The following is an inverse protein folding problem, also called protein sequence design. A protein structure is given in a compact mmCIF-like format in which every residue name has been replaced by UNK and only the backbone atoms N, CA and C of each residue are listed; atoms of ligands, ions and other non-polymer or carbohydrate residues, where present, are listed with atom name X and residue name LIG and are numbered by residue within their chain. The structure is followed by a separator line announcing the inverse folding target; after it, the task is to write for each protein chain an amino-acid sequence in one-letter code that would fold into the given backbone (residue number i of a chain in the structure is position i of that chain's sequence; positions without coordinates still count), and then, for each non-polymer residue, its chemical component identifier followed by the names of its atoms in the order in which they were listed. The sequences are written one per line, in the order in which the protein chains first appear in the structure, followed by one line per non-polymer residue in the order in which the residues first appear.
data_IF_602963812111
#
_entry.id   IF_602963812111
#
_cell.length_a   1.000
_cell.length_b   1.000
_cell.length_c   1.000
_cell.angle_alpha   90.00
_cell.angle_beta   90.00
_cell.angle_gamma   90.00
#
_symmetry.space_group_name_H-M   'P 1'
#
loop_
_entity.id
_entity.type
_entity.pdbx_description
1 polymer ?
#
# COMPACT_ATOMS: atom_id res chain seq x y z
N UNK A 1 -12.56 -23.84 -13.89
CA UNK A 1 -12.76 -23.59 -12.32
C UNK A 1 -12.21 -21.94 -12.08
N UNK A 2 -13.57 -21.28 -12.02
CA UNK A 2 -12.78 -20.04 -11.76
C UNK A 2 -11.78 -19.58 -10.29
N UNK A 3 -10.47 -18.75 -10.88
CA UNK A 3 -9.95 -18.52 -9.43
C UNK A 3 -10.16 -17.39 -8.58
N UNK A 4 -11.23 -16.55 -8.81
CA UNK A 4 -11.90 -15.97 -7.75
C UNK A 4 -12.95 -16.57 -7.09
N UNK A 5 -13.50 -15.82 -6.38
CA UNK A 5 -14.85 -15.98 -5.77
C UNK A 5 -16.27 -15.09 -6.30
N UNK A 6 -17.12 -15.65 -5.93
CA UNK A 6 -18.36 -14.66 -6.97
C UNK A 6 -18.12 -13.14 -6.44
N UNK A 7 -18.28 -12.36 -6.89
CA UNK A 7 -18.21 -10.75 -6.91
C UNK A 7 -19.60 -10.86 -5.05
N UNK A 8 -19.05 -9.96 -4.39
CA UNK A 8 -19.35 -9.70 -3.53
C UNK A 8 -19.52 -8.05 -2.85
N UNK A 9 -20.62 -7.07 -3.45
CA UNK A 9 -20.33 -5.97 -3.69
C UNK A 9 -21.21 -5.06 -2.00
N UNK A 10 -21.57 -6.14 -1.05
CA UNK A 10 -22.46 -5.59 -0.17
C UNK A 10 -21.92 -5.08 1.26
N UNK A 11 -20.68 -4.00 0.61
CA UNK A 11 -19.87 -3.59 1.42
C UNK A 11 -21.07 -1.90 2.55
N UNK A 12 -20.26 -2.36 3.57
CA UNK A 12 -21.46 -1.08 4.99
C UNK A 12 -20.86 -0.50 5.74
N UNK A 13 -19.25 -0.34 5.02
CA UNK A 13 -18.86 0.76 6.12
C UNK A 13 -18.48 1.57 5.41
N UNK A 14 -17.41 2.50 6.18
CA UNK A 14 -17.83 4.09 5.32
C UNK A 14 -16.83 4.38 3.92
N UNK A 15 -17.49 5.08 3.66
CA UNK A 15 -17.07 5.32 2.28
C UNK A 15 -15.28 6.08 2.26
N UNK A 16 -15.28 6.34 3.35
CA UNK A 16 -13.97 7.56 3.41
C UNK A 16 -12.46 6.56 3.31
N UNK A 17 -13.26 4.82 4.04
CA UNK A 17 -11.83 4.13 3.74
C UNK A 17 -11.77 3.64 2.26
N UNK A 18 -13.10 3.50 1.37
CA UNK A 18 -12.90 3.21 0.09
C UNK A 18 -12.47 5.06 -0.25
N UNK A 19 -12.32 5.59 -0.09
CA UNK A 19 -11.74 6.87 -0.31
C UNK A 19 -10.28 6.11 -0.34
N UNK A 20 -9.61 6.15 0.63
CA UNK A 20 -8.52 5.83 1.50
C UNK A 20 -7.63 4.66 0.33
N UNK A 21 -8.44 3.84 -0.19
CA UNK A 21 -7.97 2.96 -0.83
C UNK A 21 -7.92 3.55 -1.91
N UNK A 22 -8.34 4.01 -2.61
CA UNK A 22 -8.21 4.90 -4.02
C UNK A 22 -6.77 5.30 -3.92
N UNK A 23 -6.83 6.26 -2.94
CA UNK A 23 -5.50 7.20 -2.52
C UNK A 23 -4.14 6.17 -2.41
N UNK A 24 -4.48 5.29 -1.67
CA UNK A 24 -3.53 3.92 -1.61
C UNK A 24 -3.50 3.31 -3.00
N UNK A 25 -4.34 2.75 -3.99
CA UNK A 25 -3.92 2.26 -5.46
C UNK A 25 -3.26 3.32 -6.19
N UNK A 26 -3.08 4.95 -6.02
CA UNK A 26 -3.17 5.85 -6.57
C UNK A 26 -1.39 5.75 -6.28
N UNK A 27 -0.94 5.93 -5.04
CA UNK A 27 0.16 5.87 -4.86
C UNK A 27 0.84 4.49 -5.08
N UNK A 28 0.24 3.18 -4.60
CA UNK A 28 0.95 2.20 -5.15
C UNK A 28 1.40 2.49 -6.73
N UNK A 29 0.40 2.74 -7.56
CA UNK A 29 0.53 2.84 -8.79
C UNK A 29 2.24 3.72 -9.27
N UNK A 30 2.32 4.91 -8.64
CA UNK A 30 3.03 5.89 -8.73
C UNK A 30 4.44 4.95 -8.38
N UNK A 31 4.80 4.79 -7.06
CA UNK A 31 6.18 4.17 -6.72
C UNK A 31 6.19 2.96 -7.29
N UNK A 32 5.28 2.13 -7.75
CA UNK A 32 5.69 0.86 -8.40
C UNK A 32 6.01 1.09 -9.97
N UNK A 33 5.62 1.84 -10.82
CA UNK A 33 6.09 2.26 -12.07
C UNK A 33 7.35 2.97 -11.95
N UNK A 34 7.55 4.33 -10.65
CA UNK A 34 8.58 4.41 -10.42
C UNK A 34 9.74 3.89 -9.78
N UNK A 35 9.36 2.68 -9.31
CA UNK A 35 10.81 1.86 -9.01
C UNK A 35 11.05 0.53 -10.15
N UNK A 36 9.68 0.27 -10.87
CA UNK A 36 9.82 -0.56 -11.87
C UNK A 36 10.63 -0.08 -13.38
N UNK A 37 10.40 1.05 -13.29
CA UNK A 37 10.56 2.08 -15.12
C UNK A 37 11.30 2.93 -14.93
N UNK A 38 12.12 3.26 -13.57
CA UNK A 38 13.33 4.28 -13.49
C UNK A 38 15.23 3.55 -13.67
N UNK A 39 15.88 4.01 -14.41
CA UNK A 39 16.78 3.74 -14.25
C UNK A 39 17.60 2.87 -12.76
N UNK A 40 17.01 4.14 -12.24
CA UNK A 40 17.94 3.87 -10.90
C UNK A 40 16.74 3.44 -10.04
N UNK A 41 15.68 2.97 -10.25
CA UNK A 41 14.62 2.77 -9.26
C UNK A 41 13.92 3.61 -8.30
N UNK A 42 14.58 5.20 -8.81
CA UNK A 42 13.96 6.25 -7.64
C UNK A 42 15.02 5.96 -6.08
N UNK A 43 15.78 4.92 -6.32
CA UNK A 43 16.78 4.70 -4.91
C UNK A 43 17.70 6.47 -5.32
N UNK A 44 18.50 6.53 -5.80
CA UNK A 44 19.17 7.91 -6.06
C UNK A 44 17.93 9.13 -5.99
N UNK A 45 17.30 9.22 -6.80
CA UNK A 45 16.65 10.46 -7.24
C UNK A 45 15.42 10.34 -6.07
N UNK A 46 14.61 9.96 -5.51
CA UNK A 46 13.79 9.94 -4.60
C UNK A 46 13.99 9.65 -2.78
N UNK A 47 14.87 8.76 -3.04
CA UNK A 47 15.50 8.19 -1.97
C UNK A 47 16.66 8.92 -1.26
N UNK A 48 17.09 9.24 -2.20
CA UNK A 48 19.36 10.01 -1.67
C UNK A 48 19.90 8.63 -1.32
N UNK A 49 19.63 7.05 -1.93
CA UNK A 49 20.54 6.44 -2.05
C UNK A 49 22.15 6.80 -2.50
N UNK A 50 22.63 6.75 -1.85
CA UNK A 50 24.31 6.18 -2.66
C UNK A 50 24.06 5.21 -3.68
N UNK A 51 24.55 5.02 -5.03
CA UNK A 51 24.38 4.09 -6.12
C UNK A 51 26.00 3.81 -5.88
N UNK A 52 26.78 4.25 -5.94
CA UNK A 52 28.50 3.98 -6.26
C UNK A 52 28.77 3.08 -5.72
N UNK A 53 28.43 2.54 -4.63
CA UNK A 53 28.47 1.02 -4.15
C UNK A 53 27.34 0.20 -4.13
N UNK A 54 27.27 -0.79 -4.30
CA UNK A 54 26.28 -2.03 -4.98
C UNK A 54 25.26 -1.47 -5.31
N UNK A 55 24.90 -0.29 -6.36
CA UNK A 55 24.13 0.28 -7.28
C UNK A 55 22.76 -1.12 -7.43
N UNK A 56 23.74 -1.74 -8.64
CA UNK A 56 22.55 -3.25 -9.36
C UNK A 56 22.52 -3.69 -8.48
N UNK A 57 22.56 -4.36 -7.10
CA UNK A 57 21.71 -5.01 -6.40
C UNK A 57 20.63 -3.76 -5.79
N UNK A 58 20.82 -2.77 -5.37
CA UNK A 58 20.10 -2.23 -4.93
C UNK A 58 18.39 -1.60 -5.91
N UNK A 59 19.03 -1.28 -7.02
CA UNK A 59 18.34 -0.98 -8.08
C UNK A 59 17.44 -2.17 -8.53
N UNK A 60 17.72 -3.65 -8.38
CA UNK A 60 16.88 -4.77 -8.55
C UNK A 60 16.37 -5.07 -7.39
N UNK A 61 16.53 -5.06 -6.31
CA UNK A 61 15.73 -5.21 -5.49
C UNK A 61 14.52 -3.84 -5.11
N UNK A 62 14.58 -2.84 -5.56
CA UNK A 62 13.58 -1.80 -5.70
C UNK A 62 12.96 -1.94 -6.73
N UNK A 63 13.48 -2.80 -7.83
CA UNK A 63 12.10 -3.22 -8.95
C UNK A 63 11.86 -3.93 -8.31
N UNK A 64 12.32 -5.13 -7.92
CA UNK A 64 10.85 -6.27 -7.11
C UNK A 64 9.73 -5.60 -6.13
N UNK A 65 10.11 -4.37 -5.54
CA UNK A 65 9.56 -4.18 -4.32
C UNK A 65 8.32 -3.22 -4.98
N UNK A 66 8.88 -2.68 -6.85
CA UNK A 66 7.47 -1.72 -7.84
C UNK A 66 6.84 -2.78 -7.77
N UNK A 67 7.13 -4.43 -8.19
CA UNK A 67 6.26 -5.08 -8.70
C UNK A 67 5.30 -5.74 -7.78
N UNK A 68 5.52 -5.62 -6.52
CA UNK A 68 5.02 -6.06 -4.87
C UNK A 68 3.80 -5.04 -4.61
N UNK A 69 4.33 -3.45 -5.12
CA UNK A 69 3.36 -2.21 -5.36
C UNK A 69 2.65 -2.40 -6.06
N UNK A 70 3.29 -2.84 -7.51
CA UNK A 70 1.38 -3.09 -8.47
C UNK A 70 0.76 -3.74 -8.39
N UNK A 71 1.21 -4.79 -7.67
CA UNK A 71 0.35 -6.12 -7.06
C UNK A 71 -0.84 -5.90 -6.30
N UNK A 72 -0.55 -5.28 -4.67
CA UNK A 72 -1.05 -4.67 -4.24
C UNK A 72 -1.83 -3.94 -4.54
N UNK A 73 -1.70 -3.07 -5.47
CA UNK A 73 -2.60 -1.81 -6.15
C UNK A 73 -3.89 -2.34 -6.84
N UNK A 74 -3.20 -3.79 -7.36
CA UNK A 74 -4.38 -4.61 -8.11
C UNK A 74 -5.18 -5.13 -6.86
N UNK A 75 -4.97 -6.09 -5.75
CA UNK A 75 -5.31 -6.31 -4.95
C UNK A 75 -6.62 -5.40 -4.25
N UNK A 76 -6.23 -4.12 -4.09
CA UNK A 76 -7.16 -3.35 -3.68
C UNK A 76 -7.80 -2.59 -4.63
N UNK A 77 -7.22 -2.41 -5.95
CA UNK A 77 -8.36 -2.03 -7.35
C UNK A 77 -9.65 -3.31 -7.05
N UNK A 78 -9.21 -4.58 -6.94
CA UNK A 78 -10.44 -5.55 -6.95
C UNK A 78 -11.27 -5.37 -5.96
N UNK A 79 -10.82 -4.87 -4.77
CA UNK A 79 -11.57 -4.80 -3.36
C UNK A 79 -12.41 -3.81 -3.98
N UNK A 80 -11.88 -2.33 -4.34
CA UNK A 80 -13.09 -0.92 -4.66
C UNK A 80 -13.77 -1.33 -5.53
N UNK A 81 -13.42 -1.97 -6.62
CA UNK A 81 -14.29 -2.08 -7.89
C UNK A 81 -15.64 -3.77 -8.04
N UNK A 82 -15.24 -4.78 -7.40
CA UNK A 82 -15.58 -5.92 -7.67
C UNK A 82 -15.92 -6.75 -6.14
N UNK A 83 -15.00 -6.73 -5.30
CA UNK A 83 -15.06 -7.75 -3.97
C UNK A 83 -15.05 -6.41 -2.87
N UNK A 84 -16.36 -5.60 -2.76
CA UNK A 84 -16.20 -4.50 -1.36
C UNK A 84 -16.27 -4.83 -0.19
N UNK A 85 -17.18 -6.00 -0.05
CA UNK A 85 -17.17 -7.04 1.36
C UNK A 85 -15.17 -6.94 2.02
N UNK A 86 -14.64 -7.37 1.29
CA UNK A 86 -13.19 -7.68 1.73
C UNK A 86 -12.21 -6.25 1.68
N UNK A 87 -13.21 -5.02 1.47
CA UNK A 87 -12.41 -3.80 1.87
C UNK A 87 -11.37 -3.79 3.30
N UNK A 88 -12.39 -4.50 4.43
CA UNK A 88 -11.85 -4.51 5.69
C UNK A 88 -10.58 -5.37 5.68
N UNK A 89 -10.66 -6.57 5.45
CA UNK A 89 -9.55 -7.77 5.48
C UNK A 89 -8.00 -7.04 4.23
N UNK A 90 -8.53 -6.45 3.06
CA UNK A 90 -7.39 -5.87 2.31
C UNK A 90 -6.92 -4.65 3.47
N UNK A 91 -7.90 -3.74 4.69
CA UNK A 91 -7.06 -2.92 5.03
C UNK A 91 -6.07 -3.47 6.21
N UNK A 92 -6.50 -4.87 6.71
CA UNK A 92 -6.09 -5.50 7.58
C UNK A 92 -4.40 -5.84 7.27
N UNK A 93 -4.53 -6.08 6.10
CA UNK A 93 -3.47 -6.58 5.21
C UNK A 93 -2.32 -5.51 4.98
N UNK A 94 -2.99 -4.66 4.74
CA UNK A 94 -2.07 -3.01 4.74
C UNK A 94 -1.51 -2.65 5.63
N UNK A 95 -2.33 -2.48 7.11
CA UNK A 95 -1.81 -2.18 8.14
C UNK A 95 -0.75 -3.24 8.59
N UNK A 96 -1.13 -4.47 8.85
CA UNK A 96 0.26 -5.56 9.22
C UNK A 96 1.08 -5.17 8.23
N UNK A 97 1.63 -5.16 7.15
CA UNK A 97 2.49 -4.77 6.27
C UNK A 97 3.42 -3.19 6.51
N UNK A 98 2.51 -2.80 6.52
CA UNK A 98 2.60 -1.06 7.10
C UNK A 98 3.64 -0.90 8.76
N UNK A 99 2.74 -1.63 9.34
CA UNK A 99 3.48 -1.99 10.64
C UNK A 99 4.90 -2.85 10.82
N UNK A 100 5.03 -3.70 10.22
CA UNK A 100 6.73 -3.98 9.80
C UNK A 100 7.36 -3.70 9.10
N UNK A 101 6.64 -2.99 7.88
CA UNK A 101 7.90 -1.90 7.16
C UNK A 101 8.46 -1.04 8.36
N UNK A 102 7.15 -0.20 8.88
CA UNK A 102 7.78 0.52 10.10
C UNK A 102 8.94 0.08 10.73
N UNK A 103 8.54 -0.67 11.49
CA UNK A 103 9.35 -1.68 12.34
C UNK A 103 10.80 -1.78 11.31
N UNK A 104 10.55 -2.07 10.66
CA UNK A 104 12.01 -2.59 9.69
C UNK A 104 12.69 -1.54 8.93
N UNK A 105 12.38 -0.11 8.90
CA UNK A 105 12.82 0.65 8.19
C UNK A 105 13.17 1.85 9.50
N UNK A 106 12.84 1.70 10.66
CA UNK A 106 13.53 2.60 11.54
C UNK A 106 13.92 1.50 12.91
N UNK A 107 14.12 0.51 12.93
CA UNK A 107 14.40 -0.59 14.28
C UNK A 107 15.16 -1.34 13.73
N UNK A 108 15.15 -2.62 12.84
CA UNK A 108 15.70 -3.85 12.67
C UNK A 108 16.75 -3.95 11.65
N UNK A 109 16.10 -2.80 10.73
CA UNK A 109 17.27 -2.82 9.35
C UNK A 109 16.79 -1.27 8.76
N UNK A 110 17.58 -0.66 9.70
CA UNK A 110 17.21 1.00 9.70
C UNK A 110 17.22 1.52 8.46
N UNK A 111 16.24 2.55 7.15
CA UNK A 111 17.09 3.04 6.36
C UNK A 111 17.96 4.12 6.44
N UNK A 112 19.20 4.21 6.37
CA UNK A 112 20.11 5.21 6.68
C UNK A 112 19.82 6.65 5.52
N UNK A 113 18.85 6.91 4.70
CA UNK A 113 18.50 7.88 4.40
C UNK A 113 17.26 8.42 4.49
N UNK A 114 17.06 9.61 4.71
CA UNK A 114 15.67 10.28 4.69
C UNK A 114 14.61 10.27 3.95
N UNK A 115 14.16 9.15 3.35
CA UNK A 115 13.58 8.65 1.95
C UNK A 115 12.07 8.54 2.36
N UNK A 116 10.83 8.95 1.30
CA UNK A 116 9.48 9.58 1.61
C UNK A 116 9.16 8.14 2.23
N UNK A 117 9.75 7.17 1.70
CA UNK A 117 9.32 5.92 1.97
C UNK A 117 9.27 4.88 3.14
N UNK A 118 10.37 5.87 3.65
CA UNK A 118 10.74 5.71 5.29
C UNK A 118 9.72 6.68 6.05
N UNK A 119 9.40 7.80 5.84
CA UNK A 119 8.02 7.94 7.26
C UNK A 119 6.51 7.74 6.15
N UNK A 120 6.51 7.85 5.10
CA UNK A 120 5.52 7.07 4.12
C UNK A 120 5.05 5.65 5.44
N UNK A 121 6.54 5.09 5.60
CA UNK A 121 5.91 3.91 5.81
C UNK A 121 4.98 3.83 7.68
N UNK A 122 5.75 4.83 8.63
CA UNK A 122 5.83 5.45 10.21
C UNK A 122 4.41 5.86 10.57
N UNK A 123 4.44 7.08 8.99
CA UNK A 123 2.89 7.81 9.11
C UNK A 123 1.26 7.04 8.48
N UNK A 124 2.01 6.21 7.69
CA UNK A 124 0.83 5.21 7.22
C UNK A 124 -0.08 5.04 8.21
N UNK A 125 0.78 4.44 9.70
CA UNK A 125 0.25 3.25 10.67
C UNK A 125 -1.12 3.81 11.29
N UNK A 126 -1.12 5.11 11.57
CA UNK A 126 -2.55 6.02 12.14
C UNK A 126 -3.63 5.90 11.37
N UNK A 127 -3.25 6.27 10.05
CA UNK A 127 -3.82 6.31 8.54
C UNK A 127 -4.72 5.47 8.15
N UNK A 128 -3.96 4.48 7.93
CA UNK A 128 -4.36 3.04 7.60
C UNK A 128 -5.23 2.38 9.09
N UNK A 129 -4.95 2.77 10.36
CA UNK A 129 -5.79 1.75 11.37
C UNK A 129 -7.05 2.97 11.45
N UNK A 130 -6.92 4.01 11.18
CA UNK A 130 -8.37 4.74 11.03
C UNK A 130 -8.78 4.37 9.82
N UNK A 131 -8.26 3.86 8.66
CA UNK A 131 -9.14 3.69 7.29
C UNK A 131 -9.61 2.44 8.18
N UNK A 132 -9.14 1.36 8.33
CA UNK A 132 -9.49 0.36 9.11
C UNK A 132 -10.66 0.46 9.73
N UNK A 133 -10.80 1.30 11.02
CA UNK A 133 -11.34 1.44 12.04
C UNK A 133 -13.07 1.70 11.04
N UNK A 134 -12.65 2.38 10.73
CA UNK A 134 -13.79 3.25 9.51
C UNK A 134 -14.64 2.06 8.95
N UNK A 135 -13.63 1.42 8.23
CA UNK A 135 -14.59 0.30 7.45
C UNK A 135 -15.22 -0.74 7.54
N UNK A 136 -14.95 -0.90 9.08
CA UNK A 136 -15.36 -1.94 10.25
C UNK A 136 -17.13 -1.57 10.68
N UNK A 137 -17.26 -0.41 10.93
CA UNK A 137 -18.37 0.34 11.24
C UNK A 137 -19.40 0.81 10.07
N UNK A 138 -20.40 0.03 10.30
CA UNK A 138 -21.50 0.05 9.49
C UNK A 138 -22.14 1.05 9.31
N UNK A 139 -22.57 1.47 8.28
CA UNK A 139 -23.52 2.88 7.89
C UNK A 139 -24.98 2.53 8.64
N UNK A 140 -25.63 3.41 9.53
CA UNK A 140 -26.96 3.36 9.69
C UNK A 140 -27.95 3.28 8.25
N UNK A 141 -29.24 2.27 8.33
CA UNK A 141 -30.01 2.56 6.96
C UNK A 141 -30.51 4.19 7.11
N UNK A 142 -30.38 4.51 5.66
CA UNK A 142 -31.02 5.92 5.88
C UNK A 142 -33.00 5.82 5.98
N UNK A 143 -33.43 6.29 7.14
CA UNK A 143 -34.79 5.80 7.41
C UNK A 143 -35.86 5.89 6.24
N UNK A 144 -36.01 5.17 5.83
CA UNK A 144 -37.06 5.13 4.29
C UNK A 144 -38.37 6.64 4.53
#
# INVERSE_FOLDING_TARGET
MPILPAPDNDYRGSRLAVWFLWLQIAVNAFRGFVHVLWADSGAGRIAGIDLTHNGAPVVSLLAAVGADQLAWGVIELGAVLRYRRWIPTVLAFVLAKQVVGAWLLWIWKPLGVEAPGKYGALFGVPVIALALWLSLRTRPEPAR
#
